data_IF_164092585475
#
_entry.id   IF_164092585475
#
_cell.length_a   1.000
_cell.length_b   1.000
_cell.length_c   1.000
_cell.angle_alpha   90.00
_cell.angle_beta   90.00
_cell.angle_gamma   90.00
#
_symmetry.space_group_name_H-M   'P 1'
#
loop_
_entity.id
_entity.type
_entity.pdbx_description
1 polymer ?
#
# COMPACT_ATOMS: atom_id res chain seq x y z
N UNK A 1 -19.80 30.20 101.59
CA UNK A 1 -21.11 29.83 100.52
C UNK A 1 -21.03 29.66 99.16
N UNK A 2 -21.63 28.12 99.07
CA UNK A 2 -21.04 27.64 97.60
C UNK A 2 -22.28 28.11 96.60
N UNK A 3 -22.45 28.48 95.59
CA UNK A 3 -24.01 28.02 94.88
C UNK A 3 -23.80 27.09 93.66
N UNK A 4 -24.26 26.32 93.98
CA UNK A 4 -24.30 24.65 92.97
C UNK A 4 -25.29 25.53 91.85
N UNK A 5 -24.64 26.07 90.46
CA UNK A 5 -25.28 25.83 89.48
C UNK A 5 -25.66 24.21 88.81
N UNK A 6 -27.43 23.93 88.83
CA UNK A 6 -27.95 23.21 88.17
C UNK A 6 -28.12 22.85 86.98
N UNK A 7 -27.53 22.02 86.15
CA UNK A 7 -27.37 22.11 84.86
C UNK A 7 -28.62 21.39 84.50
N UNK A 8 -29.54 22.46 83.55
CA UNK A 8 -30.61 21.52 83.22
C UNK A 8 -30.13 20.73 81.93
N UNK A 9 -30.44 19.23 82.17
CA UNK A 9 -31.01 18.28 81.49
C UNK A 9 -31.68 18.80 80.08
N UNK A 10 -31.08 19.05 78.71
CA UNK A 10 -32.23 19.10 77.87
C UNK A 10 -33.02 17.66 77.53
N UNK A 11 -34.06 17.61 77.50
CA UNK A 11 -34.99 16.23 77.00
C UNK A 11 -34.66 16.34 75.79
N UNK A 12 -34.56 15.16 74.98
CA UNK A 12 -34.25 15.23 73.61
C UNK A 12 -35.69 14.82 73.48
N UNK A 13 -35.86 15.49 72.19
CA UNK A 13 -37.00 15.13 71.45
C UNK A 13 -36.98 13.64 70.92
N UNK A 14 -37.80 12.55 70.82
CA UNK A 14 -37.70 11.22 70.57
C UNK A 14 -38.03 11.19 68.81
N UNK A 15 -38.95 12.22 68.76
CA UNK A 15 -39.55 12.53 67.70
C UNK A 15 -38.72 12.81 66.47
N UNK A 16 -38.06 14.10 66.96
CA UNK A 16 -37.39 14.54 65.81
C UNK A 16 -35.93 13.71 65.70
N UNK A 17 -35.70 12.84 66.32
CA UNK A 17 -34.70 11.73 66.70
C UNK A 17 -35.05 11.03 65.03
N UNK A 18 -36.42 10.62 65.57
CA UNK A 18 -37.19 9.37 64.49
C UNK A 18 -36.91 10.20 63.01
N UNK A 19 -37.69 11.36 62.91
CA UNK A 19 -37.26 11.94 61.56
C UNK A 19 -36.43 12.59 60.88
N UNK A 20 -34.76 12.39 61.98
CA UNK A 20 -34.00 12.64 61.24
C UNK A 20 -33.45 11.38 60.64
N UNK A 21 -33.91 10.41 61.33
CA UNK A 21 -33.41 8.93 61.23
C UNK A 21 -34.16 8.63 59.69
N UNK A 22 -35.25 8.73 59.35
CA UNK A 22 -35.94 8.61 58.61
C UNK A 22 -35.20 8.90 57.17
N UNK A 23 -34.86 10.79 57.42
CA UNK A 23 -34.27 11.67 56.02
C UNK A 23 -33.19 11.28 55.84
N UNK A 24 -32.26 10.62 56.70
CA UNK A 24 -31.08 10.01 56.34
C UNK A 24 -31.01 9.04 55.58
N UNK A 25 -31.82 7.77 55.99
CA UNK A 25 -32.08 6.58 55.32
C UNK A 25 -32.75 7.24 54.30
N UNK A 26 -33.59 7.92 53.64
CA UNK A 26 -34.19 8.21 52.47
C UNK A 26 -33.04 9.03 51.33
N UNK A 27 -32.02 10.05 52.30
CA UNK A 27 -31.12 10.39 51.41
C UNK A 27 -29.92 9.20 51.32
N UNK A 28 -29.80 8.32 51.75
CA UNK A 28 -28.82 7.55 51.37
C UNK A 28 -29.47 6.57 51.23
N UNK A 29 -30.56 6.00 51.21
CA UNK A 29 -31.20 5.37 50.17
C UNK A 29 -30.95 5.78 48.08
N UNK A 30 -31.59 7.09 48.38
CA UNK A 30 -31.30 7.93 47.35
C UNK A 30 -30.23 8.15 47.06
N UNK A 31 -29.48 8.02 47.26
CA UNK A 31 -28.11 7.91 47.19
C UNK A 31 -27.25 6.79 46.44
N UNK A 32 -27.72 5.62 47.15
CA UNK A 32 -27.80 4.63 46.53
C UNK A 32 -28.21 3.89 45.23
N UNK A 33 -29.26 4.02 45.09
CA UNK A 33 -30.00 4.19 43.88
C UNK A 33 -29.49 4.67 42.73
N UNK A 34 -29.17 5.92 43.06
CA UNK A 34 -28.67 6.87 41.84
C UNK A 34 -27.78 6.77 41.15
N UNK A 35 -26.64 6.34 42.43
CA UNK A 35 -25.06 6.02 42.37
C UNK A 35 -25.09 4.61 41.53
N UNK A 36 -26.31 3.15 41.61
CA UNK A 36 -26.52 2.29 41.34
C UNK A 36 -26.82 2.02 39.75
N UNK A 37 -27.94 3.65 39.60
CA UNK A 37 -28.63 3.74 38.14
C UNK A 37 -27.16 4.00 37.21
N UNK A 38 -26.93 5.21 37.78
CA UNK A 38 -25.61 5.84 37.13
C UNK A 38 -24.49 5.19 37.02
N UNK A 39 -23.88 4.24 37.96
CA UNK A 39 -23.07 2.78 37.23
C UNK A 39 -24.07 1.46 35.89
N UNK A 40 -24.95 1.39 36.25
CA UNK A 40 -25.78 0.76 35.37
C UNK A 40 -25.95 1.61 33.98
N UNK A 41 -25.90 3.08 33.46
CA UNK A 41 -26.11 3.69 32.73
C UNK A 41 -24.89 3.68 32.15
N UNK A 42 -23.86 4.05 32.89
CA UNK A 42 -22.02 4.60 32.35
C UNK A 42 -21.26 3.82 32.56
N UNK A 43 -21.29 2.37 33.45
CA UNK A 43 -20.85 0.82 33.13
C UNK A 43 -20.90 0.20 31.80
N UNK A 44 -20.78 0.83 30.37
CA UNK A 44 -20.84 -0.11 29.36
C UNK A 44 -20.50 -1.89 29.98
N UNK A 45 -20.99 -2.68 29.71
CA UNK A 45 -21.03 -3.96 29.56
C UNK A 45 -19.24 -4.19 29.51
N UNK A 46 -18.36 -5.08 30.06
CA UNK A 46 -16.96 -4.85 29.56
C UNK A 46 -17.02 -6.75 28.19
N UNK A 47 -17.83 -7.19 28.22
CA UNK A 47 -18.35 -7.99 27.65
C UNK A 47 -18.95 -7.59 26.08
N UNK A 48 -19.69 -6.65 26.34
CA UNK A 48 -20.41 -6.17 24.94
C UNK A 48 -19.37 -5.41 24.15
N UNK A 49 -18.51 -4.36 24.94
CA UNK A 49 -17.78 -3.65 24.50
C UNK A 49 -16.30 -4.58 23.91
N UNK A 50 -15.99 -5.46 24.43
CA UNK A 50 -15.21 -6.45 24.14
C UNK A 50 -15.69 -6.87 22.81
N UNK A 51 -17.13 -7.17 22.44
CA UNK A 51 -17.60 -8.19 21.72
C UNK A 51 -18.02 -6.57 20.36
N UNK A 52 -17.80 -6.02 20.82
CA UNK A 52 -18.09 -4.47 19.81
C UNK A 52 -17.18 -4.36 19.15
N UNK A 53 -15.66 -4.25 20.16
CA UNK A 53 -14.32 -3.99 19.45
C UNK A 53 -13.89 -5.18 19.07
N UNK A 54 -14.18 -6.12 19.64
CA UNK A 54 -13.56 -7.56 18.91
C UNK A 54 -14.13 -8.37 17.27
N UNK A 55 -15.50 -8.29 17.55
CA UNK A 55 -16.48 -8.67 16.71
C UNK A 55 -17.33 -7.83 16.10
N UNK A 56 -17.56 -6.61 15.82
CA UNK A 56 -18.28 -5.46 15.06
C UNK A 56 -17.71 -5.60 13.71
N UNK A 57 -18.84 -6.12 13.46
CA UNK A 57 -18.51 -6.59 11.75
C UNK A 57 -18.49 -5.24 10.99
N UNK A 58 -18.96 -4.20 11.54
CA UNK A 58 -19.09 -2.71 10.55
C UNK A 58 -17.23 -1.90 11.44
N UNK A 59 -16.43 -2.11 11.95
CA UNK A 59 -15.54 -1.48 12.33
C UNK A 59 -14.43 -2.99 11.67
N UNK A 60 -14.75 -3.64 11.67
CA UNK A 60 -13.79 -5.26 10.94
C UNK A 60 -14.22 -5.68 10.21
N UNK A 61 -15.10 -5.16 9.27
CA UNK A 61 -15.39 -5.47 7.98
C UNK A 61 -14.46 -5.54 7.03
N UNK A 62 -13.59 -6.80 6.57
CA UNK A 62 -13.31 -6.78 5.47
C UNK A 62 -13.87 -6.35 4.10
N UNK A 63 -13.09 -4.89 3.76
CA UNK A 63 -13.61 -5.24 2.60
C UNK A 63 -13.41 -6.15 1.58
N UNK A 64 -14.31 -6.81 0.77
CA UNK A 64 -14.04 -8.20 -0.03
C UNK A 64 -12.69 -7.90 -0.80
N UNK A 65 -11.77 -8.36 -0.86
CA UNK A 65 -10.28 -8.18 -1.59
C UNK A 65 -11.00 -7.28 -3.15
N UNK A 66 -11.94 -7.88 -3.84
CA UNK A 66 -12.89 -8.08 -5.03
C UNK A 66 -13.30 -6.74 -5.17
N UNK A 67 -13.87 -6.02 -4.60
CA UNK A 67 -14.67 -5.24 -4.56
C UNK A 67 -14.41 -3.67 -5.22
N UNK A 68 -13.00 -3.74 -5.26
CA UNK A 68 -12.63 -2.34 -6.23
C UNK A 68 -12.24 -3.05 -7.23
N UNK A 69 -11.64 -4.56 -7.62
CA UNK A 69 -11.09 -4.75 -8.58
C UNK A 69 -12.41 -5.46 -9.85
N UNK A 70 -11.65 -5.29 -10.99
CA UNK A 70 -12.21 -5.89 -12.20
C UNK A 70 -12.11 -7.44 -12.38
N UNK A 71 -12.75 -8.25 -11.75
CA UNK A 71 -12.66 -9.38 -11.82
C UNK A 71 -13.45 -10.54 -12.49
N UNK A 72 -12.81 -11.36 -13.04
CA UNK A 72 -12.95 -12.29 -14.42
C UNK A 72 -12.79 -13.73 -14.54
N UNK A 73 -13.18 -14.39 -14.12
CA UNK A 73 -13.18 -16.23 -13.99
C UNK A 73 -12.27 -16.77 -15.28
N UNK A 74 -12.60 -16.16 -16.13
CA UNK A 74 -12.32 -17.12 -17.44
C UNK A 74 -12.23 -15.70 -18.43
N UNK A 75 -12.19 -16.32 -19.92
CA UNK A 75 -11.73 -14.74 -20.92
C UNK A 75 -13.41 -14.73 -21.43
N UNK A 76 -13.36 -13.10 -21.68
CA UNK A 76 -14.36 -12.47 -21.98
C UNK A 76 -13.85 -11.82 -23.52
N UNK A 77 -15.30 -12.32 -24.21
CA UNK A 77 -15.24 -11.73 -25.97
C UNK A 77 -15.87 -10.61 -25.90
N UNK A 78 -15.08 -9.99 -26.82
CA UNK A 78 -15.34 -8.27 -27.22
C UNK A 78 -16.37 -8.31 -28.60
N UNK A 79 -17.64 -8.14 -28.41
CA UNK A 79 -18.29 -8.29 -29.54
C UNK A 79 -17.52 -7.50 -30.81
N UNK A 80 -18.07 -8.16 -32.13
CA UNK A 80 -17.04 -7.54 -33.42
C UNK A 80 -15.40 -7.25 -33.16
N UNK A 81 -15.21 -8.29 -32.33
CA UNK A 81 -13.55 -8.25 -31.94
C UNK A 81 -13.35 -9.96 -32.99
N UNK A 82 -12.29 -9.86 -33.33
CA UNK A 82 -11.55 -11.50 -33.55
C UNK A 82 -10.25 -11.22 -33.06
N UNK A 83 -9.98 -11.93 -31.95
CA UNK A 83 -8.91 -13.10 -31.48
C UNK A 83 -7.61 -12.70 -32.40
N UNK A 84 -6.32 -12.07 -32.35
CA UNK A 84 -5.64 -11.96 -32.84
C UNK A 84 -4.36 -13.13 -32.73
N UNK A 85 -4.04 -13.62 -33.35
CA UNK A 85 -3.13 -14.98 -33.17
C UNK A 85 -1.90 -14.98 -33.11
N UNK A 86 -1.27 -13.55 -33.35
CA UNK A 86 -0.07 -12.88 -32.88
C UNK A 86 -0.10 -12.20 -30.97
N UNK A 87 -1.32 -12.28 -30.74
CA UNK A 87 -1.46 -11.54 -29.20
C UNK A 87 -0.83 -13.23 -28.30
N UNK A 88 -0.12 -12.64 -27.67
CA UNK A 88 -0.11 -14.28 -26.51
C UNK A 88 -0.84 -13.86 -25.05
N UNK A 89 -1.41 -12.82 -24.80
CA UNK A 89 -2.33 -12.39 -23.92
C UNK A 89 -2.57 -11.25 -23.96
N UNK A 90 -4.24 -10.69 -24.10
CA UNK A 90 -4.72 -9.46 -23.97
C UNK A 90 -5.69 -9.08 -22.82
N UNK A 91 -5.96 -8.05 -22.03
CA UNK A 91 -6.88 -7.49 -21.53
C UNK A 91 -7.73 -5.89 -21.30
N UNK A 92 -8.58 -5.57 -21.40
CA UNK A 92 -9.39 -4.60 -21.34
C UNK A 92 -10.20 -4.76 -20.02
N UNK A 93 -9.94 -3.78 -19.33
CA UNK A 93 -10.31 -3.18 -17.97
C UNK A 93 -11.14 -2.04 -17.83
N UNK A 94 -12.13 -1.88 -17.51
CA UNK A 94 -12.93 -1.21 -17.10
C UNK A 94 -13.28 -0.51 -15.69
N UNK A 95 -12.42 0.56 -14.89
CA UNK A 95 -11.86 0.44 -13.88
C UNK A 95 -12.92 1.46 -13.32
N UNK A 96 -13.58 2.08 -13.86
CA UNK A 96 -14.49 2.89 -13.43
C UNK A 96 -16.60 1.66 -12.99
N UNK A 97 -16.51 1.03 -14.04
CA UNK A 97 -17.40 -0.26 -14.19
C UNK A 97 -16.88 -1.21 -13.10
N UNK A 98 -15.93 -1.62 -12.82
CA UNK A 98 -15.23 -2.51 -12.60
C UNK A 98 -15.57 -4.01 -13.22
N UNK A 99 -15.64 -3.48 -14.36
CA UNK A 99 -15.31 -4.85 -15.29
C UNK A 99 -14.48 -5.13 -16.23
N UNK A 100 -14.41 -6.58 -16.53
CA UNK A 100 -13.83 -7.15 -17.73
C UNK A 100 -14.41 -6.67 -18.77
N UNK A 101 -14.26 -5.85 -19.93
CA UNK A 101 -14.34 -6.03 -21.71
C UNK A 101 -13.67 -6.86 -22.28
N UNK A 102 -12.36 -7.28 -22.51
CA UNK A 102 -12.18 -8.13 -23.61
C UNK A 102 -10.92 -8.70 -22.19
N UNK A 103 -11.00 -10.55 -22.72
CA UNK A 103 -10.25 -11.18 -22.02
C UNK A 103 -9.48 -12.12 -22.55
N UNK A 104 -8.25 -12.31 -23.05
CA UNK A 104 -7.65 -13.41 -23.99
C UNK A 104 -6.67 -14.03 -23.51
N UNK A 105 -6.40 -15.01 -22.56
CA UNK A 105 -5.12 -16.21 -22.28
C UNK A 105 -5.12 -15.20 -21.14
N UNK A 106 -6.08 -13.99 -20.19
CA UNK A 106 -5.83 -13.75 -18.93
C UNK A 106 -4.77 -14.41 -18.05
N UNK A 107 -5.00 -16.03 -17.69
CA UNK A 107 -4.66 -16.70 -16.58
C UNK A 107 -3.16 -17.20 -17.26
N UNK A 108 -2.90 -17.74 -18.58
CA UNK A 108 -1.79 -18.25 -18.86
C UNK A 108 -0.08 -17.40 -18.96
N UNK A 109 0.70 -18.25 -18.24
CA UNK A 109 1.83 -17.73 -17.57
C UNK A 109 3.14 -17.45 -19.06
N UNK A 110 3.44 -16.53 -18.71
CA UNK A 110 4.08 -15.88 -19.81
C UNK A 110 4.90 -14.89 -19.15
N UNK A 111 5.83 -14.68 -20.18
CA UNK A 111 7.16 -13.94 -19.76
C UNK A 111 6.85 -12.86 -19.61
N UNK A 112 7.28 -11.54 -18.79
CA UNK A 112 6.83 -10.46 -19.17
C UNK A 112 7.95 -9.08 -19.23
N UNK A 113 9.04 -9.68 -19.77
CA UNK A 113 10.24 -9.00 -20.33
C UNK A 113 10.12 -7.65 -19.12
N UNK A 114 10.28 -6.37 -19.59
CA UNK A 114 9.97 -4.68 -19.10
C UNK A 114 8.85 -4.27 -18.43
N UNK A 115 7.95 -5.26 -18.42
CA UNK A 115 6.81 -5.09 -17.93
C UNK A 115 6.74 -5.85 -16.18
N UNK A 116 7.71 -6.15 -15.90
CA UNK A 116 8.33 -6.23 -14.50
C UNK A 116 8.79 -5.23 -13.81
N UNK A 117 9.44 -4.22 -14.52
CA UNK A 117 9.65 -3.14 -14.13
C UNK A 117 8.53 -2.22 -13.08
N UNK A 118 6.94 -2.35 -13.15
CA UNK A 118 5.73 -1.97 -12.66
C UNK A 118 5.79 -2.64 -11.50
N UNK A 119 6.05 -3.41 -11.15
CA UNK A 119 6.24 -4.13 -9.86
C UNK A 119 7.50 -3.48 -8.86
N UNK A 120 8.80 -3.59 -9.78
CA UNK A 120 9.86 -2.29 -9.13
C UNK A 120 9.35 -0.93 -8.81
N UNK A 121 8.60 -0.04 -9.53
CA UNK A 121 7.75 0.78 -9.36
C UNK A 121 7.69 0.86 -8.25
N UNK A 122 6.40 0.14 -7.92
CA UNK A 122 5.28 -0.18 -7.08
C UNK A 122 6.36 -0.49 -6.07
N UNK A 123 7.03 -1.42 -5.72
CA UNK A 123 7.42 -1.38 -4.12
C UNK A 123 8.97 -0.11 -3.80
N UNK A 124 9.39 0.73 -5.27
CA UNK A 124 10.26 1.99 -4.91
C UNK A 124 9.45 3.19 -4.03
N UNK A 125 8.34 2.59 -5.15
CA UNK A 125 7.12 4.02 -4.42
C UNK A 125 6.15 4.01 -3.13
N UNK A 126 6.52 2.48 -2.67
CA UNK A 126 5.54 2.04 -1.11
C UNK A 126 7.02 2.00 -0.09
N UNK A 127 7.87 1.55 -0.62
CA UNK A 127 9.35 1.17 0.45
C UNK A 127 10.17 2.25 0.42
N UNK A 128 10.56 3.17 -0.58
CA UNK A 128 11.67 4.21 -0.75
C UNK A 128 11.12 5.72 -0.31
N UNK A 129 12.17 6.08 -0.14
CA UNK A 129 11.94 7.47 0.02
C UNK A 129 12.52 8.48 -0.83
N UNK A 130 11.55 8.85 -1.89
CA UNK A 130 12.13 9.73 -3.14
C UNK A 130 13.68 10.71 -3.60
N UNK A 131 13.35 11.09 -2.25
CA UNK A 131 14.59 12.20 -2.23
C UNK A 131 16.09 11.79 -1.56
N UNK A 132 15.51 10.72 -1.41
CA UNK A 132 17.19 9.60 -0.93
C UNK A 132 18.10 9.44 -2.24
N UNK A 133 19.63 9.60 -1.81
CA UNK A 133 20.67 9.83 -2.78
C UNK A 133 20.88 8.02 -2.70
N UNK A 134 20.68 7.70 -3.73
CA UNK A 134 21.51 5.95 -3.74
C UNK A 134 23.06 6.14 -4.61
N UNK A 135 23.36 5.24 -3.44
CA UNK A 135 24.75 4.50 -3.82
C UNK A 135 25.05 3.81 -5.23
N UNK A 136 25.33 3.99 -5.82
CA UNK A 136 25.03 3.03 -7.54
C UNK A 136 26.55 1.70 -6.99
N UNK A 137 26.14 0.24 -7.34
CA UNK A 137 27.17 -0.42 -6.18
C UNK A 137 27.57 -1.18 -7.84
N UNK A 138 28.68 -2.21 -7.88
CA UNK A 138 29.08 -3.02 -9.34
C UNK A 138 27.69 -3.61 -9.60
N UNK A 139 26.55 -3.90 -9.31
CA UNK A 139 25.56 -5.15 -9.51
C UNK A 139 24.98 -4.40 -11.12
N UNK A 140 25.39 -3.06 -11.23
CA UNK A 140 24.51 -2.24 -12.22
C UNK A 140 25.20 -2.21 -13.64
N UNK A 141 26.47 -3.22 -13.33
CA UNK A 141 27.33 -3.14 -14.66
C UNK A 141 26.86 -4.73 -15.25
N UNK A 142 27.55 -5.42 -16.86
CA UNK A 142 27.51 -6.13 -17.04
C UNK A 142 26.50 -6.77 -17.92
N UNK A 143 25.78 -5.80 -18.56
CA UNK A 143 24.39 -6.05 -19.21
C UNK A 143 25.05 -5.80 -20.51
N UNK A 144 24.41 -6.76 -21.58
CA UNK A 144 24.84 -6.96 -22.66
C UNK A 144 24.57 -6.11 -23.81
N UNK A 145 24.97 -5.66 -24.54
CA UNK A 145 24.99 -4.38 -25.81
C UNK A 145 23.67 -3.87 -25.80
N UNK A 146 22.72 -5.03 -26.65
CA UNK A 146 20.97 -4.74 -27.00
C UNK A 146 20.14 -4.90 -25.31
N UNK A 147 20.76 -4.60 -24.18
CA UNK A 147 20.13 -4.26 -23.32
C UNK A 147 20.16 -2.60 -22.92
N UNK A 148 18.88 -2.48 -22.61
CA UNK A 148 18.19 -1.23 -22.39
C UNK A 148 19.23 -0.72 -20.86
N UNK A 149 19.99 0.51 -20.78
CA UNK A 149 20.50 1.22 -19.54
C UNK A 149 20.57 2.33 -19.51
N UNK A 150 20.30 2.85 -18.24
CA UNK A 150 21.13 4.08 -18.39
C UNK A 150 22.48 5.06 -18.21
N UNK A 151 22.72 3.79 -18.20
CA UNK A 151 24.60 4.10 -17.96
C UNK A 151 24.98 4.34 -16.59
N UNK A 152 24.08 3.68 -15.67
CA UNK A 152 25.07 4.23 -14.09
C UNK A 152 26.11 3.28 -14.04
N UNK A 153 26.85 4.17 -13.11
CA UNK A 153 28.61 3.42 -13.11
C UNK A 153 28.68 3.31 -11.38
N UNK A 154 29.71 2.29 -11.11
CA UNK A 154 30.01 1.97 -9.62
C UNK A 154 30.67 3.15 -8.75
N UNK A 155 29.52 3.74 -7.71
CA UNK A 155 29.99 4.97 -6.78
C UNK A 155 29.26 6.43 -7.32
N UNK A 156 28.56 5.73 -8.56
CA UNK A 156 27.69 7.10 -9.01
C UNK A 156 26.45 7.35 -7.85
N UNK A 157 26.29 8.26 -8.03
CA UNK A 157 24.72 9.10 -6.58
C UNK A 157 23.97 9.38 -7.51
N UNK A 158 22.71 8.94 -7.26
CA UNK A 158 21.49 9.27 -7.65
C UNK A 158 20.32 9.36 -6.98
N UNK A 159 19.64 9.89 -7.45
CA UNK A 159 18.49 10.26 -6.41
C UNK A 159 17.21 8.98 -6.93
N UNK A 160 16.47 8.32 -5.48
CA UNK A 160 15.73 6.97 -6.34
C UNK A 160 14.52 7.59 -6.75
N UNK A 161 13.95 9.15 -7.15
CA UNK A 161 13.13 9.58 -7.79
C UNK A 161 13.61 9.37 -9.36
N UNK A 162 15.07 10.16 -9.86
CA UNK A 162 15.67 9.55 -11.35
C UNK A 162 15.93 8.57 -11.36
N UNK A 163 16.19 7.57 -10.76
CA UNK A 163 16.48 6.35 -10.83
C UNK A 163 15.04 5.84 -11.34
N UNK A 164 13.85 6.22 -10.87
CA UNK A 164 12.32 5.95 -11.43
C UNK A 164 12.11 6.25 -12.01
N UNK A 165 12.55 7.06 -13.06
CA UNK A 165 12.10 7.63 -14.29
C UNK A 165 13.27 6.94 -15.31
N UNK A 166 14.10 6.86 -14.97
CA UNK A 166 15.37 5.95 -15.72
C UNK A 166 14.97 4.68 -15.75
N UNK A 167 13.84 4.42 -14.96
CA UNK A 167 13.41 2.54 -14.83
C UNK A 167 12.01 3.00 -15.94
N UNK A 168 10.96 3.78 -15.76
CA UNK A 168 9.91 3.56 -16.08
C UNK A 168 9.81 4.57 -17.81
N UNK A 169 10.50 5.43 -18.02
CA UNK A 169 10.49 6.03 -19.20
C UNK A 169 11.40 5.08 -20.64
N UNK A 170 12.65 5.43 -19.95
CA UNK A 170 13.97 4.66 -20.81
C UNK A 170 13.68 3.29 -20.53
N UNK A 171 13.25 2.50 -19.65
CA UNK A 171 12.85 1.37 -19.42
C UNK A 171 14.63 0.66 -18.61
N UNK A 172 15.79 1.37 -17.91
CA UNK A 172 16.76 1.36 -17.84
C UNK A 172 17.02 -0.07 -16.71
N UNK A 173 17.50 -0.96 -17.00
CA UNK A 173 18.04 -2.36 -16.29
C UNK A 173 19.15 -2.10 -15.27
N UNK A 174 19.66 -1.28 -15.23
CA UNK A 174 20.24 -0.82 -14.41
C UNK A 174 19.90 -0.03 -13.81
N UNK A 175 19.16 0.78 -13.42
CA UNK A 175 17.68 0.96 -12.52
C UNK A 175 17.32 0.50 -11.69
N UNK A 176 16.55 -0.05 -12.50
CA UNK A 176 16.21 -2.07 -11.83
C UNK A 176 17.00 -2.16 -10.61
N UNK A 177 18.32 -2.56 -10.82
CA UNK A 177 19.20 -3.45 -10.05
C UNK A 177 19.20 -2.60 -8.79
N UNK A 178 19.67 -0.94 -9.25
CA UNK A 178 20.04 0.40 -8.20
C UNK A 178 19.30 0.48 -7.12
N UNK A 179 17.68 0.29 -7.68
CA UNK A 179 16.58 0.49 -6.98
C UNK A 179 16.17 -0.40 -5.83
N UNK A 180 16.27 -1.99 -6.50
CA UNK A 180 16.36 -3.01 -5.90
C UNK A 180 17.47 -3.22 -4.72
N UNK A 181 18.54 -2.88 -4.55
CA UNK A 181 20.18 -2.69 -3.89
C UNK A 181 19.27 -2.11 -2.62
N UNK A 182 19.05 -0.71 -3.31
CA UNK A 182 19.07 0.22 -1.88
C UNK A 182 17.44 -0.15 -1.18
N UNK A 183 16.81 -1.18 -1.59
CA UNK A 183 15.20 -1.42 -0.65
C UNK A 183 15.81 -2.61 0.26
N UNK A 184 16.23 -3.72 -0.50
CA UNK A 184 16.33 -4.83 0.10
C UNK A 184 17.95 -5.21 0.12
N UNK A 185 18.46 -4.66 -0.38
CA UNK A 185 20.22 -5.09 -0.21
C UNK A 185 20.82 -5.94 -1.04
N UNK A 186 19.82 -6.56 -1.86
CA UNK A 186 20.26 -7.84 -3.12
C UNK A 186 19.21 -7.92 -3.85
N UNK A 187 19.48 -7.49 -5.32
CA UNK A 187 18.25 -8.22 -6.49
C UNK A 187 17.80 -9.44 -5.75
N UNK A 188 18.33 -10.65 -5.13
CA UNK A 188 17.60 -11.46 -4.65
C UNK A 188 16.70 -11.46 -3.41
N UNK A 189 17.00 -10.53 -2.29
CA UNK A 189 16.18 -10.20 -1.57
C UNK A 189 14.96 -9.21 -1.89
N UNK A 190 15.23 -8.52 -3.04
CA UNK A 190 14.14 -7.98 -3.78
C UNK A 190 13.36 -8.56 -4.61
N UNK A 191 13.74 -9.74 -4.69
CA UNK A 191 12.99 -10.46 -5.80
C UNK A 191 11.80 -11.13 -4.89
N UNK A 192 12.51 -11.49 -3.75
CA UNK A 192 11.64 -12.39 -2.78
C UNK A 192 10.26 -11.31 -2.16
N UNK A 193 10.77 -10.18 -2.02
CA UNK A 193 9.94 -8.98 -1.76
C UNK A 193 8.86 -8.48 -2.95
N UNK A 194 9.08 -8.99 -3.84
CA UNK A 194 8.69 -8.40 -5.49
C UNK A 194 7.48 -9.76 -5.15
N UNK A 195 7.86 -10.99 -4.89
CA UNK A 195 6.89 -12.32 -4.66
C UNK A 195 5.83 -12.26 -3.96
N UNK A 196 6.52 -11.67 -2.46
CA UNK A 196 5.83 -11.54 -1.22
C UNK A 196 4.39 -10.43 -1.93
N UNK A 197 4.84 -9.01 -2.61
CA UNK A 197 3.58 -7.85 -2.55
C UNK A 197 2.95 -8.38 -3.64
N UNK A 198 3.22 -8.96 -4.74
CA UNK A 198 2.53 -9.56 -5.35
C UNK A 198 1.61 -10.22 -5.51
N UNK A 199 1.90 -11.74 -4.14
CA UNK A 199 0.51 -11.94 -3.50
C UNK A 199 -0.41 -11.46 -2.42
N UNK A 200 0.08 -10.21 -2.05
CA UNK A 200 -0.81 -9.05 -1.44
C UNK A 200 -1.67 -8.31 -2.25
N UNK A 201 -0.87 -8.10 -3.59
CA UNK A 201 -2.15 -7.88 -4.56
C UNK A 201 -2.95 -8.66 -5.25
N UNK A 202 -2.93 -10.06 -4.32
CA UNK A 202 -3.45 -11.33 -5.35
C UNK A 202 -3.03 -12.05 -7.02
N UNK A 203 -1.92 -11.66 -7.42
CA UNK A 203 -1.25 -11.84 -8.29
C UNK A 203 -0.43 -13.23 -8.17
N UNK A 204 -1.11 -14.48 -8.10
CA UNK A 204 -0.67 -15.43 -7.68
C UNK A 204 -0.42 -16.59 -8.73
N UNK A 205 -0.51 -16.09 -10.08
CA UNK A 205 0.15 -16.71 -11.13
C UNK A 205 1.82 -15.78 -11.85
N UNK A 206 2.00 -15.23 -10.80
CA UNK A 206 3.47 -14.37 -10.71
C UNK A 206 4.45 -15.08 -10.00
N UNK A 207 5.83 -14.83 -11.07
CA UNK A 207 6.83 -15.61 -10.25
C UNK A 207 8.39 -14.34 -10.60
N UNK A 208 8.46 -13.43 -9.95
CA UNK A 208 9.72 -13.14 -9.94
C UNK A 208 11.34 -13.31 -9.69
N UNK A 209 11.92 -12.99 -10.53
CA UNK A 209 13.62 -13.87 -10.26
C UNK A 209 14.55 -12.40 -10.27
N UNK A 210 14.31 -10.97 -11.01
CA UNK A 210 15.00 -10.25 -11.02
C UNK A 210 13.70 -8.82 -10.88
N UNK A 211 14.65 -7.53 -11.07
CA UNK A 211 13.78 -6.32 -10.90
C UNK A 211 13.43 -6.10 -12.50
N UNK A 212 14.09 -5.95 -13.30
CA UNK A 212 13.82 -5.89 -14.92
C UNK A 212 13.93 -6.49 -16.14
N UNK A 213 13.22 -7.65 -15.71
CA UNK A 213 12.21 -8.58 -16.51
C UNK A 213 13.15 -9.25 -18.04
N UNK A 214 14.67 -9.22 -17.47
CA UNK A 214 15.73 -10.02 -18.55
C UNK A 214 14.84 -11.53 -18.07
N UNK A 215 15.15 -12.63 -19.17
CA UNK A 215 14.75 -13.76 -19.26
C UNK A 215 15.28 -14.52 -18.22
N UNK A 216 14.75 -15.43 -17.70
CA UNK A 216 14.97 -16.26 -17.07
C UNK A 216 13.56 -17.59 -17.10
N UNK A 217 13.82 -18.47 -16.76
CA UNK A 217 12.78 -19.49 -17.02
C UNK A 217 11.65 -19.64 -16.14
N UNK A 218 12.06 -19.34 -14.80
CA UNK A 218 11.17 -18.79 -13.57
C UNK A 218 10.93 -17.54 -13.12
N UNK A 219 10.82 -16.97 -14.30
CA UNK A 219 10.69 -15.08 -14.21
C UNK A 219 9.02 -15.17 -14.89
N UNK A 220 7.79 -15.37 -14.25
CA UNK A 220 6.50 -15.35 -15.38
C UNK A 220 5.53 -14.44 -14.67
N UNK A 221 4.69 -14.02 -15.23
CA UNK A 221 3.78 -13.46 -14.64
C UNK A 221 2.22 -13.91 -15.73
N UNK A 222 0.75 -13.16 -15.27
CA UNK A 222 -0.22 -13.58 -16.63
C UNK A 222 -0.54 -12.12 -16.50
N UNK A 223 -1.43 -12.29 -17.69
CA UNK A 223 -2.47 -10.56 -18.45
C UNK A 223 -3.20 -9.98 -16.61
N UNK A 224 -4.02 -10.73 -15.89
CA UNK A 224 -4.58 -10.66 -15.33
C UNK A 224 -3.74 -10.15 -14.23
N UNK A 225 -2.50 -11.16 -13.74
CA UNK A 225 -1.83 -10.15 -12.36
C UNK A 225 -0.86 -9.04 -12.97
N UNK A 226 -0.71 -8.99 -14.13
CA UNK A 226 -0.19 -7.73 -14.50
C UNK A 226 -1.14 -6.37 -14.28
N UNK A 227 -2.11 -6.73 -14.63
CA UNK A 227 -3.44 -5.40 -14.08
C UNK A 227 -3.55 -5.64 -12.75
N UNK A 228 -3.70 -6.45 -11.97
CA UNK A 228 -3.57 -5.91 -10.51
C UNK A 228 -2.28 -5.07 -10.14
N UNK A 229 -1.33 -5.48 -10.91
CA UNK A 229 -0.32 -4.92 -10.35
C UNK A 229 -0.11 -2.89 -10.76
N UNK A 230 -0.74 -3.23 -11.88
CA UNK A 230 -1.10 -1.95 -13.05
C UNK A 230 -1.47 -1.13 -11.69
N UNK A 231 -2.75 -1.55 -11.74
CA UNK A 231 -3.69 -0.61 -10.65
C UNK A 231 -3.10 -0.32 -9.67
N UNK A 232 -2.66 -1.26 -8.77
CA UNK A 232 -2.06 -0.51 -7.65
C UNK A 232 -1.06 0.56 -7.65
N UNK A 233 -0.35 0.39 -8.78
CA UNK A 233 0.66 1.25 -9.59
C UNK A 233 -0.32 3.02 -9.73
N UNK A 234 -1.03 2.85 -10.77
CA UNK A 234 -2.09 4.29 -11.07
C UNK A 234 -2.71 4.66 -9.98
N UNK A 235 -2.84 4.29 -8.27
CA UNK A 235 -3.21 4.39 -7.30
C UNK A 235 -1.76 5.66 -6.86
N UNK A 236 -1.06 5.83 -6.65
CA UNK A 236 -0.01 6.94 -6.72
C UNK A 236 0.35 7.61 -7.47
N UNK A 237 0.46 8.90 -7.29
CA UNK A 237 0.20 10.22 -7.67
C UNK A 237 1.29 10.34 -8.83
N UNK A 238 2.88 9.91 -7.85
CA UNK A 238 4.03 10.27 -8.57
C UNK A 238 4.10 9.44 -9.87
N UNK A 239 3.81 7.57 -9.46
CA UNK A 239 3.77 7.39 -10.72
C UNK A 239 3.13 7.81 -11.74
N UNK A 240 1.78 8.58 -12.40
CA UNK A 240 0.59 8.62 -13.03
C UNK A 240 2.27 10.24 -13.30
N UNK A 241 2.42 10.69 -12.83
CA UNK A 241 3.06 11.86 -13.14
C UNK A 241 4.27 11.76 -14.57
N UNK A 242 4.95 10.57 -13.47
CA UNK A 242 6.61 9.77 -14.23
C UNK A 242 6.02 9.44 -15.48
N UNK A 243 4.88 8.96 -15.64
CA UNK A 243 4.65 8.02 -16.96
C UNK A 243 4.00 9.00 -17.81
N UNK A 244 3.10 9.88 -17.34
CA UNK A 244 2.49 11.13 -18.34
C UNK A 244 3.78 12.54 -18.62
N UNK A 245 4.99 11.94 -18.72
CA UNK A 245 6.47 12.79 -19.09
C UNK A 245 6.68 13.07 -20.48
N UNK A 246 6.57 13.79 -21.00
CA UNK A 246 7.85 13.67 -22.72
C UNK A 246 8.87 13.50 -22.70
N UNK A 247 9.71 13.70 -21.13
CA UNK A 247 11.22 13.70 -21.39
C UNK A 247 11.16 13.93 -19.47
N UNK A 248 12.20 13.42 -19.34
CA UNK A 248 12.80 13.86 -18.21
C UNK A 248 14.52 14.11 -18.02
N UNK A 249 15.02 14.55 -17.54
CA UNK A 249 16.55 15.14 -17.07
C UNK A 249 17.04 14.23 -15.87
N UNK A 250 17.49 13.04 -15.72
CA UNK A 250 17.87 12.49 -14.44
C UNK A 250 19.31 12.97 -13.98
N UNK A 251 20.11 13.33 -13.10
CA UNK A 251 21.66 13.74 -12.43
C UNK A 251 22.08 12.70 -11.92
N UNK A 252 23.18 12.26 -12.40
CA UNK A 252 24.14 11.41 -11.86
C UNK A 252 25.30 11.65 -11.15
N UNK A 253 25.86 11.65 -10.02
CA UNK A 253 26.76 12.69 -9.62
C UNK A 253 27.70 11.53 -9.08
N UNK A 254 28.98 11.79 -8.96
CA UNK A 254 29.89 11.46 -8.68
C UNK A 254 30.93 11.71 -7.00
N UNK A 255 32.27 10.88 -6.86
CA UNK A 255 32.16 11.15 -5.89
C UNK A 255 33.53 12.11 -5.18
N UNK A 256 33.47 12.86 -6.73
CA UNK A 256 34.25 13.89 -6.80
C UNK A 256 33.35 15.18 -6.82
N UNK A 257 32.03 14.85 -6.94
CA UNK A 257 31.04 16.08 -6.60
C UNK A 257 31.06 16.74 -8.37
N UNK A 258 31.06 16.24 -9.20
CA UNK A 258 30.76 16.57 -10.77
C UNK A 258 29.29 15.40 -10.49
N UNK A 259 28.31 16.58 -11.91
CA UNK A 259 27.20 15.60 -12.17
C UNK A 259 27.27 15.49 -13.61
N UNK A 260 26.65 14.41 -14.35
CA UNK A 260 26.21 14.32 -15.51
C UNK A 260 24.94 14.16 -15.30
N UNK A 261 24.49 14.86 -16.62
CA UNK A 261 23.09 14.71 -16.58
C UNK A 261 22.87 13.92 -17.79
N UNK A 262 21.70 13.62 -17.87
CA UNK A 262 21.15 11.96 -19.01
C UNK A 262 19.52 12.44 -19.17
N UNK A 263 19.01 12.64 -20.41
CA UNK A 263 17.95 12.89 -20.92
C UNK A 263 17.58 11.34 -21.08
N UNK A 264 16.28 11.28 -20.54
CA UNK A 264 15.59 9.74 -20.70
C UNK A 264 14.01 10.46 -21.44
N UNK A 265 13.96 9.51 -22.01
CA UNK A 265 12.81 9.55 -22.92
C UNK A 265 11.62 8.25 -22.83
N UNK A 266 10.24 8.61 -23.01
CA UNK A 266 9.51 7.23 -22.86
C UNK A 266 10.14 6.77 -24.46
N UNK A 267 9.87 5.44 -24.30
CA UNK A 267 10.14 4.18 -25.00
C UNK A 267 8.72 4.08 -25.62
N UNK A 268 7.28 4.47 -25.47
CA UNK A 268 6.32 4.34 -25.78
C UNK A 268 6.51 5.27 -27.20
N UNK A 269 5.45 5.21 -28.35
CA UNK A 269 5.15 5.75 -29.54
C UNK A 269 4.32 6.68 -29.10
N UNK A 270 2.92 6.49 -28.46
CA UNK A 270 1.92 7.88 -28.12
C UNK A 270 2.49 9.12 -27.26
N UNK A 271 3.54 8.60 -26.67
CA UNK A 271 3.97 9.65 -25.63
C UNK A 271 4.81 10.61 -26.42
N UNK A 272 5.89 10.20 -27.97
CA UNK A 272 6.78 10.86 -28.29
C UNK A 272 5.89 11.14 -30.07
N UNK A 273 4.09 11.46 -29.90
CA UNK A 273 3.73 12.00 -30.66
C UNK A 273 3.66 10.89 -32.12
N UNK A 274 3.78 10.12 -32.02
CA UNK A 274 4.48 9.51 -33.29
C UNK A 274 2.91 8.79 -33.13
N UNK A 275 1.80 9.34 -33.80
CA UNK A 275 0.56 8.38 -34.19
C UNK A 275 0.46 8.20 -35.52
N UNK A 276 0.52 7.07 -35.58
CA UNK A 276 -0.06 7.18 -37.17
C UNK A 276 -1.57 6.40 -37.16
#
# INVERSE_FOLDING_TARGET
MSRRRRRRRKRRNPAGRLIALVLTLVVAGGAAAGGIWYYAEHSGNPLTEYADEKYNADLYRAEPFSETLCVSAENVALDGFTDEPSLHAAGLFNLNERSVEYGYRLYDKLYPASTTKLMTAYLALKYGKLEDMVTVTDSVTGFAADEVVCGLYPGGQVKLYDLLCGLLLKSGNDCGVAIAEYISGSVEAFAELMNEEAKKLGATGTHFVNPHGLHEDDHYTTAYDLYLIFNACIQNDTFKEIISMSSYTMSIGDAAGNTHSLEVLPTNYYSLGKTE
#
